data_IF_044813431375
#
_entry.id   IF_044813431375
#
_cell.length_a   1.000
_cell.length_b   1.000
_cell.length_c   1.000
_cell.angle_alpha   90.00
_cell.angle_beta   90.00
_cell.angle_gamma   90.00
#
_symmetry.space_group_name_H-M   'P 1'
#
loop_
_entity.id
_entity.type
_entity.pdbx_description
1 polymer ?
#
# COMPACT_ATOMS: atom_id res chain seq x y z
N UNK A 1 -0.28 -2.33 -2.16
CA UNK A 1 -0.02 -0.83 -2.06
C UNK A 1 -1.28 -0.45 -2.99
N UNK A 2 -1.11 -0.08 -4.56
CA UNK A 2 -2.16 -0.01 -5.33
C UNK A 2 -4.01 -0.11 -4.67
N UNK A 3 -4.03 -1.56 -4.54
CA UNK A 3 -5.61 -1.96 -3.67
C UNK A 3 -5.86 -1.29 -2.47
N UNK A 4 -4.65 -1.28 -1.98
CA UNK A 4 -4.84 -0.62 -0.38
C UNK A 4 -5.18 0.99 -0.32
N UNK A 5 -4.67 2.11 -1.24
CA UNK A 5 -5.16 2.90 -1.79
C UNK A 5 -6.24 3.11 -2.67
N UNK A 6 -6.51 2.45 -2.95
CA UNK A 6 -8.38 2.31 -3.62
C UNK A 6 -8.68 1.82 -2.64
N UNK A 7 -8.59 0.98 -1.51
CA UNK A 7 -9.41 1.04 -0.67
C UNK A 7 -10.02 2.10 0.23
N UNK A 8 -9.05 3.01 0.64
CA UNK A 8 -8.83 4.05 1.21
C UNK A 8 -9.87 5.33 0.56
N UNK A 9 -9.13 5.75 -0.73
CA UNK A 9 -10.07 6.14 -1.64
C UNK A 9 -10.90 6.11 -2.22
N UNK A 10 -11.93 5.11 -2.78
CA UNK A 10 -12.74 4.10 -3.58
C UNK A 10 -13.99 3.44 -2.06
N UNK A 11 -13.11 2.97 -1.31
CA UNK A 11 -13.85 2.09 -0.26
C UNK A 11 -13.76 0.40 -0.13
N UNK A 12 -14.29 0.20 0.80
CA UNK A 12 -13.69 -1.48 1.07
C UNK A 12 -14.55 -2.47 -0.30
N UNK A 13 -13.92 -3.59 -0.59
CA UNK A 13 -14.89 -4.12 -1.99
C UNK A 13 -16.66 -4.07 -1.94
N UNK A 14 -16.50 -4.09 -0.58
CA UNK A 14 -18.23 -4.04 -0.33
C UNK A 14 -18.62 -3.17 -0.25
N UNK A 15 -17.68 -2.22 -0.03
CA UNK A 15 -17.91 -0.50 -0.30
C UNK A 15 -18.75 -0.20 -1.83
N UNK A 16 -17.62 -0.83 -2.54
CA UNK A 16 -17.63 -0.74 -4.18
C UNK A 16 -18.85 -0.96 -4.44
N UNK A 17 -18.85 -2.42 -4.27
CA UNK A 17 -19.86 -3.42 -4.91
C UNK A 17 -21.28 -2.74 -4.52
N UNK A 18 -21.43 -1.93 -3.20
CA UNK A 18 -22.64 -1.17 -2.78
C UNK A 18 -22.77 -0.47 -3.98
N UNK A 19 -22.12 0.30 -3.81
CA UNK A 19 -22.28 1.70 -4.97
C UNK A 19 -22.58 1.36 -6.23
N UNK A 20 -21.46 0.39 -6.76
CA UNK A 20 -22.17 -0.39 -8.54
C UNK A 20 -23.44 -1.10 -8.09
N UNK A 21 -24.13 -1.54 -7.25
CA UNK A 21 -25.17 -1.95 -6.70
C UNK A 21 -26.10 -0.72 -7.22
N UNK A 22 -25.85 0.20 -6.51
CA UNK A 22 -26.78 1.73 -6.26
C UNK A 22 -26.88 2.17 -7.64
N UNK A 23 -25.52 2.56 -8.35
CA UNK A 23 -25.31 3.10 -9.45
C UNK A 23 -26.36 2.29 -10.50
N UNK A 24 -26.74 1.17 -10.62
CA UNK A 24 -26.95 0.20 -11.65
C UNK A 24 -28.68 0.07 -11.19
N UNK A 25 -28.91 0.11 -10.39
CA UNK A 25 -30.34 0.49 -9.55
C UNK A 25 -30.97 2.42 -10.25
N UNK A 26 -29.76 3.05 -10.21
CA UNK A 26 -30.12 4.03 -10.50
C UNK A 26 -30.26 4.40 -12.11
N UNK A 27 -29.19 3.58 -12.34
CA UNK A 27 -29.51 3.90 -14.22
C UNK A 27 -30.81 3.11 -14.65
N UNK A 28 -30.86 1.67 -13.98
CA UNK A 28 -31.75 1.07 -14.45
C UNK A 28 -33.34 2.03 -14.23
N UNK A 29 -33.46 2.70 -13.34
CA UNK A 29 -34.55 3.66 -12.34
C UNK A 29 -34.71 4.72 -13.84
N UNK A 30 -33.69 5.36 -14.26
CA UNK A 30 -33.48 6.73 -15.39
C UNK A 30 -33.45 6.10 -16.79
N UNK A 31 -33.34 4.55 -16.63
CA UNK A 31 -33.75 4.21 -17.95
C UNK A 31 -35.25 4.41 -18.52
N UNK A 32 -35.19 5.07 -20.11
CA UNK A 32 -36.42 4.17 -20.40
C UNK A 32 -36.57 3.17 -21.30
N UNK A 33 -38.14 2.84 -21.60
CA UNK A 33 -38.06 1.84 -22.58
C UNK A 33 -36.80 1.70 -23.97
N UNK A 34 -36.71 2.56 -24.62
CA UNK A 34 -35.48 2.70 -25.73
C UNK A 34 -34.41 2.94 -25.13
N UNK A 35 -34.07 3.30 -24.02
CA UNK A 35 -32.40 3.97 -23.43
C UNK A 35 -31.94 2.96 -21.90
N UNK A 36 -31.19 2.87 -21.93
CA UNK A 36 -30.45 2.12 -20.60
C UNK A 36 -28.79 3.37 -20.07
N UNK A 37 -29.03 3.78 -18.79
CA UNK A 37 -27.93 4.70 -18.87
C UNK A 37 -27.07 3.67 -18.23
N UNK A 38 -25.73 3.45 -17.92
CA UNK A 38 -24.46 3.20 -17.17
C UNK A 38 -23.91 4.23 -16.72
N UNK A 39 -24.03 4.75 -15.69
CA UNK A 39 -23.12 5.62 -14.76
C UNK A 39 -21.36 5.18 -14.73
N UNK A 40 -20.06 5.67 -14.83
CA UNK A 40 -18.92 5.28 -14.49
C UNK A 40 -18.38 6.75 -14.29
N UNK A 41 -16.82 6.84 -14.59
CA UNK A 41 -15.89 8.07 -14.13
C UNK A 41 -15.91 7.55 -12.55
N UNK A 42 -14.82 8.66 -12.31
CA UNK A 42 -14.52 8.15 -11.02
C UNK A 42 -15.63 8.66 -10.08
N UNK A 43 -16.43 9.24 -9.82
CA UNK A 43 -17.61 9.76 -9.12
C UNK A 43 -18.27 8.28 -9.15
N UNK A 44 -19.00 7.94 -10.17
CA UNK A 44 -19.79 6.89 -10.68
C UNK A 44 -18.71 5.59 -9.35
N UNK A 45 -17.54 5.27 -9.71
CA UNK A 45 -16.47 4.56 -8.65
C UNK A 45 -16.68 4.43 -7.11
N UNK A 46 -16.91 5.99 -7.28
CA UNK A 46 -17.20 5.76 -5.23
C UNK A 46 -15.87 7.15 -5.15
N UNK A 47 -15.44 7.62 -6.06
CA UNK A 47 -14.00 8.65 -5.60
C UNK A 47 -14.63 9.98 -5.80
N UNK A 48 -15.05 10.41 -4.70
CA UNK A 48 -15.49 11.71 -4.16
C UNK A 48 -14.32 12.52 -4.03
N UNK A 49 -13.66 13.03 -4.99
CA UNK A 49 -12.48 14.09 -5.06
C UNK A 49 -12.62 15.44 -5.99
N UNK A 50 -11.46 16.19 -5.46
CA UNK A 50 -11.65 17.66 -6.44
C UNK A 50 -10.95 17.44 -7.77
N UNK A 51 -11.58 16.94 -8.74
CA UNK A 51 -10.91 16.77 -10.05
C UNK A 51 -11.84 15.24 -10.21
N UNK A 52 -12.90 14.73 -9.85
CA UNK A 52 -13.46 13.43 -9.97
C UNK A 52 -14.41 13.76 -11.42
N UNK A 53 -14.42 13.03 -12.36
CA UNK A 53 -15.55 13.27 -13.65
C UNK A 53 -16.81 12.28 -12.72
N UNK A 54 -17.75 12.86 -14.10
CA UNK A 54 -18.84 12.06 -13.56
C UNK A 54 -18.91 11.12 -15.63
N UNK A 55 -19.39 10.17 -15.64
CA UNK A 55 -19.44 9.63 -16.83
C UNK A 55 -20.84 8.83 -17.08
N UNK A 56 -21.27 9.20 -18.44
CA UNK A 56 -21.95 8.00 -18.36
C UNK A 56 -22.18 8.17 -19.82
N UNK A 57 -22.94 6.84 -19.91
CA UNK A 57 -22.91 5.78 -21.60
C UNK A 57 -24.58 5.76 -21.43
N UNK A 58 -25.19 6.36 -23.06
CA UNK A 58 -26.35 5.86 -23.12
C UNK A 58 -26.72 5.05 -24.11
N UNK A 59 -27.16 4.10 -23.45
CA UNK A 59 -27.10 2.79 -24.67
C UNK A 59 -28.49 2.31 -25.16
N UNK A 60 -28.78 2.54 -26.25
CA UNK A 60 -30.18 2.94 -27.17
C UNK A 60 -30.63 1.17 -27.50
N UNK A 61 -31.78 0.53 -26.65
CA UNK A 61 -32.23 -0.89 -26.38
C UNK A 61 -33.04 -1.33 -27.89
N UNK A 62 -32.71 -0.10 -28.78
CA UNK A 62 -33.60 -0.75 -30.51
C UNK A 62 -32.28 -1.31 -31.30
N UNK A 63 -31.04 -1.20 -30.59
CA UNK A 63 -30.08 -1.69 -31.89
C UNK A 63 -29.13 -2.73 -31.14
N UNK A 64 -28.89 -4.01 -31.99
CA UNK A 64 -28.14 -5.26 -31.51
C UNK A 64 -27.25 -5.12 -31.98
N UNK A 65 -25.72 -5.37 -31.66
CA UNK A 65 -24.35 -5.68 -32.23
C UNK A 65 -23.92 -6.65 -32.23
N UNK A 66 -23.91 -7.61 -32.83
CA UNK A 66 -22.89 -9.12 -33.56
C UNK A 66 -22.00 -9.40 -33.89
N UNK A 67 -20.73 -9.65 -33.46
CA UNK A 67 -19.83 -10.39 -34.21
C UNK A 67 -20.47 -11.59 -35.65
N UNK A 68 -21.27 -12.81 -34.83
CA UNK A 68 -21.50 -14.01 -35.55
C UNK A 68 -22.31 -13.68 -36.75
N UNK A 69 -22.65 -14.04 -37.94
CA UNK A 69 -23.85 -14.02 -38.95
C UNK A 69 -24.96 -14.95 -38.44
N UNK A 70 -24.57 -15.75 -38.04
CA UNK A 70 -25.73 -16.89 -37.46
C UNK A 70 -26.40 -16.69 -35.97
N UNK A 71 -26.20 -15.45 -35.17
CA UNK A 71 -26.88 -15.76 -33.82
C UNK A 71 -28.16 -15.12 -34.21
N UNK A 72 -28.48 -15.74 -32.88
CA UNK A 72 -30.16 -15.31 -32.94
C UNK A 72 -30.65 -13.77 -32.14
N UNK A 73 -30.99 -12.89 -33.28
CA UNK A 73 -31.57 -11.67 -33.48
C UNK A 73 -32.48 -11.59 -32.91
N UNK A 74 -33.29 -10.65 -32.06
CA UNK A 74 -34.31 -10.30 -31.57
C UNK A 74 -34.83 -9.48 -32.44
N UNK A 75 -35.82 -10.03 -33.39
CA UNK A 75 -36.94 -9.71 -34.68
C UNK A 75 -37.27 -8.29 -34.09
N UNK A 76 -37.58 -7.34 -33.26
CA UNK A 76 -37.93 -5.99 -32.86
C UNK A 76 -36.95 -5.22 -32.87
N UNK A 77 -35.33 -5.57 -33.11
CA UNK A 77 -34.46 -4.71 -33.27
C UNK A 77 -34.05 -4.09 -34.64
N UNK A 78 -32.88 -3.41 -34.98
CA UNK A 78 -32.12 -3.19 -35.57
C UNK A 78 -30.74 -3.57 -35.62
N UNK A 79 -30.40 -4.54 -36.18
CA UNK A 79 -29.00 -5.66 -35.96
C UNK A 79 -28.07 -4.73 -36.82
N UNK A 80 -27.04 -5.01 -36.49
CA UNK A 80 -25.48 -4.32 -36.62
C UNK A 80 -24.79 -5.97 -37.13
N UNK A 81 -23.79 -6.05 -38.04
CA UNK A 81 -23.05 -6.81 -37.94
C UNK A 81 -21.56 -6.40 -37.71
N UNK A 82 -21.13 -6.61 -36.68
CA UNK A 82 -19.20 -6.09 -36.37
C UNK A 82 -18.56 -6.23 -36.93
N UNK A 83 -17.84 -5.35 -37.75
CA UNK A 83 -16.66 -5.88 -38.72
C UNK A 83 -15.54 -5.77 -38.78
N UNK A 84 -14.37 -6.16 -37.83
CA UNK A 84 -13.40 -6.11 -37.26
C UNK A 84 -11.77 -6.35 -38.34
N UNK A 85 -12.25 -6.89 -39.27
CA UNK A 85 -10.81 -6.92 -40.08
C UNK A 85 -10.77 -5.68 -41.18
N UNK A 86 -9.47 -5.39 -41.41
CA UNK A 86 -8.94 -4.40 -41.58
C UNK A 86 -9.43 -2.56 -40.95
N UNK A 87 -9.38 -2.84 -39.85
CA UNK A 87 -9.73 -1.47 -39.07
C UNK A 87 -8.59 -1.42 -38.05
N UNK A 88 -8.57 -0.19 -37.86
CA UNK A 88 -7.47 0.20 -36.85
C UNK A 88 -7.49 -0.84 -35.54
N UNK A 89 -6.65 -0.88 -34.67
CA UNK A 89 -6.87 -1.39 -33.15
C UNK A 89 -8.17 -0.32 -32.65
N UNK A 90 -8.68 -0.63 -32.00
CA UNK A 90 -10.01 0.38 -31.08
C UNK A 90 -10.69 0.77 -31.99
N UNK A 91 -11.29 -0.11 -33.31
CA UNK A 91 -12.05 0.62 -33.82
C UNK A 91 -12.91 -0.68 -33.95
N UNK A 92 -13.98 -0.08 -35.15
CA UNK A 92 -14.97 -1.50 -35.54
C UNK A 92 -15.95 -0.88 -36.83
N UNK A 93 -16.14 -1.54 -37.79
CA UNK A 93 -17.25 -0.90 -38.52
C UNK A 93 -18.59 -1.87 -38.48
N UNK A 94 -19.71 -1.31 -38.25
CA UNK A 94 -20.97 -1.75 -37.93
C UNK A 94 -21.53 -1.87 -39.38
N UNK A 95 -21.77 -2.92 -40.21
CA UNK A 95 -23.00 -2.64 -41.55
C UNK A 95 -24.43 -3.54 -40.96
N UNK A 96 -24.48 -2.33 -41.66
CA UNK A 96 -26.39 -2.77 -41.15
C UNK A 96 -27.01 -4.21 -41.95
N UNK A 97 -28.21 -4.70 -40.61
CA UNK A 97 -28.22 -6.58 -41.78
C UNK A 97 -29.70 -6.34 -41.54
N UNK A 98 -30.38 -5.78 -40.49
CA UNK A 98 -31.66 -5.75 -40.18
C UNK A 98 -32.40 -4.17 -39.96
N UNK A 99 -33.16 -3.88 -40.55
CA UNK A 99 -33.66 -2.95 -40.27
C UNK A 99 -34.85 -2.55 -39.73
N UNK A 100 -35.18 -1.76 -38.83
CA UNK A 100 -37.14 -1.51 -38.00
C UNK A 100 -37.14 -0.36 -38.03
N UNK A 101 -36.15 1.04 -37.63
CA UNK A 101 -36.65 1.99 -37.10
C UNK A 101 -35.73 3.12 -38.09
N UNK A 102 -36.11 4.43 -38.34
CA UNK A 102 -35.44 5.44 -38.59
C UNK A 102 -34.00 5.53 -38.43
N UNK A 103 -33.24 4.60 -38.73
CA UNK A 103 -31.49 4.55 -38.74
C UNK A 103 -30.66 4.76 -39.77
N UNK A 104 -31.56 5.20 -40.79
CA UNK A 104 -31.08 5.05 -42.03
C UNK A 104 -30.68 6.03 -42.07
N UNK A 105 -31.31 7.43 -41.56
CA UNK A 105 -30.37 8.63 -41.60
C UNK A 105 -29.09 9.14 -40.96
N UNK A 106 -28.98 7.88 -40.27
CA UNK A 106 -27.54 7.78 -39.61
C UNK A 106 -26.17 6.79 -39.53
N UNK A 107 -26.87 6.51 -41.23
CA UNK A 107 -25.88 5.31 -41.76
C UNK A 107 -25.38 5.80 -43.45
N UNK A 108 -24.26 5.45 -43.66
CA UNK A 108 -23.67 5.87 -45.18
C UNK A 108 -23.65 4.14 -46.58
N UNK A 109 -23.49 4.66 -47.30
CA UNK A 109 -23.35 3.45 -48.22
C UNK A 109 -22.14 3.38 -48.53
N UNK A 110 -21.42 2.40 -48.40
CA UNK A 110 -19.89 2.38 -49.29
C UNK A 110 -19.92 1.05 -49.82
N UNK A 111 -19.27 1.03 -50.87
CA UNK A 111 -19.28 -0.60 -51.96
C UNK A 111 -20.46 -1.08 -51.82
N UNK A 112 -22.13 -1.06 -51.96
CA UNK A 112 -23.19 -1.63 -51.66
C UNK A 112 -23.79 -1.95 -50.61
N UNK A 113 -22.95 -1.81 -48.98
CA UNK A 113 -23.24 -2.40 -47.98
C UNK A 113 -23.45 -0.95 -47.56
N UNK A 114 -24.39 -0.95 -46.40
CA UNK A 114 -24.88 0.05 -45.51
C UNK A 114 -24.23 -0.06 -44.10
N UNK A 115 -23.43 1.19 -43.63
CA UNK A 115 -22.38 0.88 -42.61
C UNK A 115 -23.06 2.37 -41.61
N UNK A 116 -23.28 1.96 -40.02
CA UNK A 116 -23.69 2.65 -39.22
C UNK A 116 -22.58 3.80 -39.53
N UNK A 117 -23.44 5.26 -39.02
CA UNK A 117 -22.07 6.63 -39.04
C UNK A 117 -22.21 6.59 -37.31
N UNK A 118 -21.35 7.11 -36.89
CA UNK A 118 -21.09 6.94 -35.23
C UNK A 118 -20.98 8.57 -35.14
N UNK A 119 -20.44 9.29 -36.11
CA UNK A 119 -20.84 10.53 -36.55
C UNK A 119 -21.75 11.50 -36.50
N UNK A 120 -22.80 10.60 -37.17
CA UNK A 120 -24.33 11.18 -37.60
C UNK A 120 -25.04 10.97 -36.38
N UNK A 121 -24.81 9.49 -35.83
CA UNK A 121 -25.44 9.51 -34.82
C UNK A 121 -25.00 10.26 -33.20
N UNK A 122 -23.51 10.50 -33.36
CA UNK A 122 -23.35 12.08 -32.10
C UNK A 122 -24.14 12.77 -32.43
N UNK A 123 -24.07 13.73 -33.83
CA UNK A 123 -25.24 14.48 -34.12
C UNK A 123 -26.20 14.89 -33.36
N UNK A 124 -27.47 13.69 -33.42
CA UNK A 124 -28.58 13.50 -33.16
C UNK A 124 -28.48 13.68 -31.60
N UNK A 125 -27.84 13.18 -30.46
CA UNK A 125 -27.75 13.30 -29.32
C UNK A 125 -27.06 14.38 -28.70
N UNK A 126 -26.59 15.44 -29.55
CA UNK A 126 -26.28 17.06 -29.39
C UNK A 126 -27.53 17.88 -28.84
N UNK A 127 -27.35 18.32 -27.19
CA UNK A 127 -28.95 19.05 -26.86
C UNK A 127 -28.04 20.48 -26.51
N UNK A 128 -28.64 21.68 -26.53
CA UNK A 128 -28.53 23.04 -26.28
C UNK A 128 -27.19 22.75 -25.06
N UNK A 129 -27.21 21.87 -24.00
CA UNK A 129 -26.58 21.91 -22.84
C UNK A 129 -25.13 20.81 -23.36
N UNK A 130 -25.42 20.53 -23.92
CA UNK A 130 -24.33 19.63 -24.47
C UNK A 130 -23.23 20.52 -25.60
N UNK A 131 -22.39 21.10 -25.14
CA UNK A 131 -21.98 22.27 -25.97
C UNK A 131 -20.27 21.74 -26.57
N UNK A 132 -19.65 20.71 -26.07
CA UNK A 132 -18.41 20.50 -26.74
C UNK A 132 -18.51 19.08 -27.12
N UNK A 133 -17.51 18.69 -28.19
CA UNK A 133 -17.46 17.63 -28.72
C UNK A 133 -15.83 16.91 -28.63
N UNK A 134 -15.56 15.84 -27.61
CA UNK A 134 -14.00 15.40 -27.44
C UNK A 134 -14.40 13.88 -28.06
N UNK A 135 -13.75 13.29 -28.93
CA UNK A 135 -13.15 12.05 -29.11
C UNK A 135 -15.13 11.50 -29.19
N UNK A 136 -15.43 10.03 -28.94
CA UNK A 136 -16.40 9.55 -28.57
C UNK A 136 -17.55 10.04 -27.81
N UNK A 137 -16.91 10.84 -27.24
CA UNK A 137 -17.78 11.98 -25.96
C UNK A 137 -18.48 13.31 -26.60
N UNK A 138 -19.40 13.48 -25.61
CA UNK A 138 -19.88 14.84 -25.46
C UNK A 138 -20.18 15.45 -23.78
N UNK A 139 -19.60 16.72 -23.87
CA UNK A 139 -19.76 17.43 -22.47
C UNK A 139 -20.23 18.80 -22.12
N UNK A 140 -20.57 18.71 -21.20
CA UNK A 140 -21.20 20.10 -21.12
C UNK A 140 -20.31 21.42 -20.93
N UNK A 141 -20.75 22.59 -20.71
CA UNK A 141 -19.82 24.11 -20.93
C UNK A 141 -19.13 23.93 -19.71
N UNK A 142 -19.56 23.19 -18.33
CA UNK A 142 -18.53 23.35 -17.22
C UNK A 142 -17.68 22.10 -17.20
N UNK A 143 -17.73 21.31 -18.32
CA UNK A 143 -16.74 19.78 -18.05
C UNK A 143 -16.91 19.27 -16.95
N UNK A 144 -18.14 19.20 -16.44
CA UNK A 144 -18.48 18.21 -15.25
C UNK A 144 -18.94 16.99 -15.48
N UNK A 145 -19.09 16.45 -16.36
CA UNK A 145 -19.75 15.49 -17.11
C UNK A 145 -19.55 15.35 -18.18
N UNK A 146 -18.80 13.52 -19.21
CA UNK A 146 -18.81 13.18 -20.04
C UNK A 146 -19.88 12.29 -21.00
N UNK A 147 -20.44 12.52 -21.85
CA UNK A 147 -21.72 11.62 -22.30
C UNK A 147 -21.72 10.73 -23.03
N UNK A 148 -21.21 9.54 -23.61
CA UNK A 148 -21.30 8.40 -24.26
C UNK A 148 -22.66 8.21 -24.88
N UNK A 149 -22.47 8.02 -26.68
CA UNK A 149 -24.06 7.36 -26.78
C UNK A 149 -23.59 6.08 -27.80
N UNK A 150 -24.18 4.72 -26.77
CA UNK A 150 -23.36 3.71 -27.13
C UNK A 150 -24.72 2.86 -28.04
N UNK A 151 -24.10 1.60 -28.68
CA UNK A 151 -25.22 -0.02 -28.95
C UNK A 151 -24.60 -0.79 -27.93
N UNK A 152 -25.64 -1.38 -27.72
CA UNK A 152 -25.17 -3.15 -27.07
C UNK A 152 -24.53 -3.86 -27.81
N UNK A 153 -23.29 -4.12 -27.48
CA UNK A 153 -22.79 -6.14 -28.31
C UNK A 153 -23.48 -7.09 -27.30
N UNK A 154 -24.04 -8.00 -27.82
CA UNK A 154 -24.20 -8.98 -26.83
C UNK A 154 -23.39 -10.08 -26.46
N UNK A 155 -22.03 -10.08 -27.38
CA UNK A 155 -20.67 -10.89 -27.44
C UNK A 155 -19.74 -10.22 -27.36
N UNK A 156 -18.66 -11.11 -26.54
CA UNK A 156 -17.28 -10.38 -26.64
C UNK A 156 -17.03 -10.59 -28.09
N UNK A 157 -16.01 -9.32 -28.18
CA UNK A 157 -15.21 -9.48 -29.75
C UNK A 157 -14.00 -10.50 -29.27
N UNK A 158 -13.76 -11.59 -30.59
CA UNK A 158 -12.77 -12.33 -30.73
C UNK A 158 -11.51 -11.73 -30.13
N UNK A 159 -11.36 -10.75 -30.64
CA UNK A 159 -9.78 -9.95 -29.87
C UNK A 159 -9.86 -9.88 -28.52
N UNK A 160 -11.01 -9.18 -27.97
CA UNK A 160 -10.89 -8.92 -26.33
C UNK A 160 -10.93 -10.85 -25.84
N UNK A 161 -10.91 -11.77 -26.04
CA UNK A 161 -11.56 -13.27 -25.60
C UNK A 161 -10.11 -13.59 -25.05
N UNK A 162 -9.29 -13.10 -25.46
CA UNK A 162 -7.45 -13.42 -24.98
C UNK A 162 -7.20 -12.78 -23.17
N UNK A 163 -7.73 -11.15 -23.18
CA UNK A 163 -7.77 -10.35 -22.29
C UNK A 163 -8.63 -10.99 -21.06
N UNK A 164 -10.24 -11.56 -21.50
CA UNK A 164 -10.90 -11.89 -20.30
C UNK A 164 -10.71 -13.07 -20.11
N UNK A 165 -10.02 -14.14 -20.97
CA UNK A 165 -9.21 -15.23 -20.62
C UNK A 165 -8.25 -15.09 -19.36
N UNK A 166 -7.43 -14.11 -19.49
CA UNK A 166 -5.97 -14.18 -18.66
C UNK A 166 -6.73 -13.75 -17.10
N UNK A 167 -7.99 -13.31 -17.31
CA UNK A 167 -8.43 -12.46 -15.97
C UNK A 167 -8.90 -13.44 -15.19
N UNK A 168 -9.44 -14.28 -15.73
CA UNK A 168 -10.08 -15.62 -15.05
C UNK A 168 -9.34 -16.45 -14.66
N UNK A 169 -8.10 -17.08 -14.84
CA UNK A 169 -7.11 -17.60 -14.13
C UNK A 169 -6.64 -16.92 -13.46
N UNK A 170 -6.90 -15.58 -12.60
CA UNK A 170 -6.23 -14.69 -11.67
C UNK A 170 -7.57 -14.68 -10.25
N UNK A 171 -8.59 -15.07 -10.82
CA UNK A 171 -9.67 -15.20 -10.21
C UNK A 171 -9.98 -16.53 -8.79
N UNK A 172 -9.49 -17.60 -9.78
CA UNK A 172 -9.56 -18.52 -9.13
C UNK A 172 -8.48 -19.26 -8.25
N UNK A 173 -7.53 -18.10 -7.81
CA UNK A 173 -6.14 -18.54 -7.05
C UNK A 173 -5.98 -18.10 -5.76
N UNK A 174 -6.87 -18.43 -4.88
CA UNK A 174 -6.60 -17.76 -3.62
C UNK A 174 -6.09 -18.47 -2.95
N UNK A 175 -4.86 -17.62 -2.06
CA UNK A 175 -3.81 -18.03 -1.52
C UNK A 175 -2.07 -17.98 -1.73
N UNK A 176 -2.17 -17.91 -3.13
CA UNK A 176 -0.87 -18.17 -3.66
C UNK A 176 -0.46 -16.75 -4.46
N UNK A 177 -1.26 -15.89 -4.58
CA UNK A 177 -1.35 -14.80 -5.43
C UNK A 177 -0.28 -13.40 -5.04
N UNK A 178 0.37 -13.66 -3.81
CA UNK A 178 1.17 -12.40 -3.31
C UNK A 178 2.35 -12.82 -4.64
N UNK A 179 2.83 -13.49 -5.33
CA UNK A 179 4.11 -13.51 -6.05
C UNK A 179 3.60 -12.27 -6.91
N UNK A 180 3.52 -11.09 -6.96
CA UNK A 180 3.75 -10.00 -7.87
C UNK A 180 5.08 -9.85 -8.34
N UNK A 181 5.41 -10.57 -9.70
CA UNK A 181 6.57 -9.98 -10.41
C UNK A 181 6.60 -8.45 -10.33
N UNK A 182 6.83 -7.55 -9.25
CA UNK A 182 7.96 -6.19 -9.47
C UNK A 182 9.42 -7.30 -9.98
N UNK A 183 9.44 -6.92 -11.15
CA UNK A 183 10.55 -7.45 -11.43
C UNK A 183 12.22 -6.32 -10.49
N UNK A 184 12.35 -5.97 -9.80
CA UNK A 184 13.41 -5.06 -9.29
C UNK A 184 13.93 -4.19 -10.49
N UNK A 185 13.55 -3.35 -10.25
CA UNK A 185 15.12 -2.34 -11.77
C UNK A 185 16.03 -2.53 -11.19
N UNK A 186 17.18 -3.26 -11.49
CA UNK A 186 18.64 -3.76 -11.35
C UNK A 186 18.69 -2.36 -11.45
N UNK A 187 18.90 -1.82 -10.37
CA UNK A 187 19.91 -1.04 -9.69
C UNK A 187 21.31 -1.87 -9.91
N UNK A 188 22.10 -1.67 -11.14
CA UNK A 188 23.13 -1.79 -11.51
C UNK A 188 24.12 -1.27 -10.15
N UNK A 189 25.40 -2.19 -10.11
CA UNK A 189 26.17 -2.22 -8.85
C UNK A 189 26.74 -0.64 -9.50
N UNK A 190 26.88 -0.13 -10.98
CA UNK A 190 27.52 0.91 -11.13
C UNK A 190 26.57 2.33 -11.02
N UNK A 191 25.32 2.38 -10.64
CA UNK A 191 24.33 3.08 -10.54
C UNK A 191 24.33 3.60 -8.83
N UNK A 192 24.87 2.58 -8.16
CA UNK A 192 25.31 2.26 -6.71
C UNK A 192 26.75 3.23 -6.50
N UNK A 193 27.38 2.74 -7.36
CA UNK A 193 28.71 3.00 -7.20
C UNK A 193 28.34 4.94 -7.61
N UNK A 194 27.93 5.22 -8.39
CA UNK A 194 27.71 6.80 -8.56
C UNK A 194 27.08 7.70 -7.38
N UNK A 195 25.85 6.50 -6.41
CA UNK A 195 25.23 7.72 -5.66
C UNK A 195 26.42 8.06 -4.56
N UNK A 196 27.16 6.56 -4.46
CA UNK A 196 28.57 6.66 -3.48
C UNK A 196 29.10 7.82 -3.89
N UNK A 197 29.86 8.16 -5.05
CA UNK A 197 30.45 8.93 -5.84
C UNK A 197 30.05 9.98 -5.40
N UNK A 198 28.73 10.69 -5.91
CA UNK A 198 28.59 11.79 -5.75
C UNK A 198 27.67 12.51 -4.11
N UNK A 199 27.67 11.67 -2.99
CA UNK A 199 27.91 12.04 -1.87
C UNK A 199 29.09 11.99 -0.93
N UNK A 200 30.24 11.83 -1.66
CA UNK A 200 32.09 11.83 -1.25
C UNK A 200 32.62 13.09 -1.64
N UNK A 201 31.11 14.48 -1.16
CA UNK A 201 31.90 15.50 -1.09
C UNK A 201 31.56 15.83 0.80
N UNK A 202 31.82 14.84 1.42
CA UNK A 202 32.51 15.24 3.13
C UNK A 202 33.22 14.08 3.55
N UNK A 203 34.11 14.14 3.93
CA UNK A 203 35.50 12.57 4.10
C UNK A 203 35.09 12.44 5.44
N UNK A 204 34.98 13.25 5.94
CA UNK A 204 35.04 12.45 7.76
C UNK A 204 34.15 11.60 8.61
N UNK A 205 33.30 11.84 7.85
CA UNK A 205 31.77 10.82 8.42
C UNK A 205 31.96 9.35 7.55
N UNK A 206 32.36 9.23 6.74
CA UNK A 206 32.44 8.26 5.75
C UNK A 206 33.18 6.89 5.72
N UNK A 207 34.48 7.89 6.05
CA UNK A 207 35.28 6.44 6.48
C UNK A 207 35.28 5.70 7.30
N UNK A 208 34.25 5.96 8.49
CA UNK A 208 33.68 5.07 9.50
C UNK A 208 32.71 3.46 9.03
N UNK A 209 31.73 4.27 7.82
CA UNK A 209 30.81 3.95 7.51
C UNK A 209 31.48 2.75 6.64
N UNK A 210 32.19 3.22 5.39
CA UNK A 210 33.06 2.17 4.89
C UNK A 210 33.61 1.24 5.39
N UNK A 211 34.34 1.80 6.36
CA UNK A 211 35.16 0.97 7.23
C UNK A 211 34.32 -0.13 7.93
N UNK A 212 33.30 0.31 8.60
CA UNK A 212 32.20 -1.11 8.90
C UNK A 212 31.40 -1.77 7.97
N UNK A 213 31.68 -1.33 6.93
CA UNK A 213 30.83 -2.10 5.90
C UNK A 213 32.01 -2.66 5.05
N UNK A 214 33.23 -2.48 5.10
CA UNK A 214 34.34 -3.20 4.59
C UNK A 214 34.47 -4.50 5.46
N UNK A 215 34.84 -4.04 6.52
CA UNK A 215 34.61 -4.92 7.74
C UNK A 215 33.89 -6.09 7.87
N UNK A 216 32.41 -5.76 7.81
CA UNK A 216 31.62 -6.29 7.68
C UNK A 216 31.38 -7.16 6.32
N UNK A 217 31.60 -6.62 5.36
CA UNK A 217 32.04 -7.39 3.81
C UNK A 217 33.53 -8.33 4.06
N UNK A 218 34.40 -7.93 4.77
CA UNK A 218 35.59 -9.14 4.56
C UNK A 218 35.40 -9.64 5.66
N UNK A 219 34.57 -9.64 6.81
CA UNK A 219 33.80 -10.82 7.93
C UNK A 219 32.89 -11.65 7.11
N UNK A 220 31.73 -11.24 6.13
CA UNK A 220 31.33 -11.99 5.51
C UNK A 220 31.72 -12.97 4.41
N UNK A 221 32.63 -12.17 3.77
CA UNK A 221 33.53 -13.19 2.57
C UNK A 221 34.04 -14.40 3.38
N UNK A 222 34.93 -13.91 4.67
CA UNK A 222 35.98 -15.11 5.62
C UNK A 222 35.10 -16.56 6.13
N UNK A 223 33.67 -15.71 6.31
CA UNK A 223 32.77 -16.75 7.05
C UNK A 223 31.42 -17.54 6.42
N UNK A 224 31.04 -17.04 5.19
CA UNK A 224 30.18 -17.11 4.15
C UNK A 224 31.01 -17.81 2.89
N UNK A 225 31.29 -18.77 2.85
CA UNK A 225 31.61 -19.59 1.34
C UNK A 225 30.00 -19.93 1.11
N UNK A 226 29.36 -18.91 0.57
CA UNK A 226 27.91 -19.24 -0.12
C UNK A 226 27.45 -18.30 -0.85
N UNK A 227 26.88 -19.00 -2.50
CA UNK A 227 26.90 -18.02 -3.74
C UNK A 227 26.00 -17.25 -3.44
N UNK A 228 26.11 -16.01 -4.39
CA UNK A 228 26.62 -14.91 -4.58
C UNK A 228 24.81 -14.21 -4.39
N UNK A 229 24.09 -14.91 -4.17
CA UNK A 229 22.74 -14.51 -4.18
C UNK A 229 22.32 -14.00 -2.68
N UNK A 230 23.44 -14.04 -1.24
CA UNK A 230 23.23 -13.59 -0.14
C UNK A 230 23.75 -12.32 -0.41
N UNK A 231 24.80 -11.69 -0.41
CA UNK A 231 25.07 -10.09 -0.62
C UNK A 231 24.20 -9.24 -1.08
N UNK A 232 23.75 -9.31 -2.32
CA UNK A 232 22.49 -8.52 -2.73
C UNK A 232 21.39 -8.39 -1.88
N UNK A 233 20.91 -9.50 -1.28
CA UNK A 233 19.91 -9.15 -0.34
C UNK A 233 20.41 -8.66 1.54
N UNK A 234 21.47 -8.72 1.90
CA UNK A 234 21.86 -7.79 2.80
C UNK A 234 22.41 -6.45 2.37
N UNK A 235 22.51 -6.13 1.15
CA UNK A 235 22.61 -5.14 0.72
C UNK A 235 21.10 -4.24 0.39
N UNK A 236 20.16 -5.11 -0.02
CA UNK A 236 18.93 -4.41 0.12
C UNK A 236 18.14 -4.31 1.36
N UNK A 237 18.80 -4.75 2.67
CA UNK A 237 18.41 -4.67 3.69
C UNK A 237 18.85 -3.59 4.26
N UNK A 238 19.82 -3.23 4.61
CA UNK A 238 20.69 -2.01 4.42
C UNK A 238 20.43 -1.11 4.09
N UNK A 239 20.09 -1.28 2.36
CA UNK A 239 19.37 0.23 1.80
C UNK A 239 17.98 0.51 2.52
N UNK A 240 17.13 -0.77 2.95
CA UNK A 240 15.97 -0.05 3.64
C UNK A 240 16.23 0.53 5.25
N UNK A 241 17.38 0.01 6.02
CA UNK A 241 17.48 0.54 7.35
C UNK A 241 17.77 2.58 6.82
N UNK A 242 18.90 2.47 5.75
CA UNK A 242 19.00 4.12 5.36
C UNK A 242 17.88 4.50 4.74
N UNK A 243 16.82 4.04 4.06
CA UNK A 243 15.17 4.64 3.97
C UNK A 243 14.82 4.87 5.32
N UNK A 244 15.27 3.98 6.16
CA UNK A 244 14.27 4.25 7.59
C UNK A 244 14.91 5.65 7.97
N UNK A 245 16.77 5.77 8.25
CA UNK A 245 16.85 6.19 9.13
C UNK A 245 16.44 8.25 8.07
N UNK A 246 16.56 8.38 6.67
CA UNK A 246 16.24 9.25 6.38
C UNK A 246 14.48 9.55 6.39
N UNK A 247 13.83 8.51 6.24
CA UNK A 247 12.32 8.66 7.03
C UNK A 247 12.34 9.56 7.68
N UNK A 248 12.81 9.49 9.13
CA UNK A 248 12.27 9.64 10.84
C UNK A 248 12.96 11.45 10.63
N UNK A 249 13.85 11.94 10.26
CA UNK A 249 14.07 13.15 10.07
C UNK A 249 13.22 14.23 9.38
N UNK A 250 11.96 13.52 8.71
CA UNK A 250 11.28 14.47 7.66
C UNK A 250 10.21 14.83 8.73
N UNK A 251 10.45 16.42 8.76
CA UNK A 251 9.01 17.10 9.34
C UNK A 251 8.04 16.86 9.40
N UNK A 252 7.30 15.89 10.21
CA UNK A 252 5.66 15.73 10.17
C UNK A 252 4.45 16.39 10.64
N UNK A 253 5.27 17.37 11.37
CA UNK A 253 4.86 18.37 12.41
C UNK A 253 3.30 19.67 12.00
N UNK A 254 2.75 19.35 12.85
CA UNK A 254 1.66 20.61 12.74
C UNK A 254 1.90 22.00 12.71
N UNK A 255 3.37 22.25 13.06
CA UNK A 255 3.77 23.61 13.30
C UNK A 255 3.72 24.40 11.79
N UNK A 256 3.81 23.47 10.54
CA UNK A 256 3.96 24.11 9.24
C UNK A 256 2.20 24.36 8.93
N UNK A 257 2.35 25.76 8.72
CA UNK A 257 0.71 26.25 8.65
C UNK A 257 -0.08 25.88 6.19
N UNK A 258 0.88 24.99 6.12
CA UNK A 258 0.83 25.09 4.51
C UNK A 258 0.27 23.31 4.77
N UNK A 259 -0.89 23.11 4.28
CA UNK A 259 -1.39 21.82 3.59
C UNK A 259 -0.49 20.95 2.96
N UNK A 260 -0.32 21.53 1.69
CA UNK A 260 -0.12 21.09 0.58
C UNK A 260 1.75 20.44 0.98
N UNK A 261 2.41 21.53 1.73
CA UNK A 261 3.88 21.52 1.97
C UNK A 261 3.79 20.10 3.20
N UNK A 262 2.56 19.80 3.77
CA UNK A 262 2.23 18.52 4.75
C UNK A 262 2.44 17.46 4.01
N UNK A 263 1.31 17.65 3.11
CA UNK A 263 1.16 16.09 1.83
C UNK A 263 2.29 16.12 1.43
N UNK A 264 3.29 16.92 0.91
CA UNK A 264 4.79 16.51 0.28
C UNK A 264 5.29 15.81 0.97
N UNK A 265 5.44 16.59 2.20
CA UNK A 265 6.43 15.63 3.55
C UNK A 265 6.21 14.42 3.80
N UNK A 266 4.36 14.26 4.24
CA UNK A 266 3.71 12.73 4.26
C UNK A 266 4.53 11.38 3.03
N UNK A 267 4.08 12.27 1.78
CA UNK A 267 4.51 11.54 0.64
C UNK A 267 5.70 11.46 0.23
N UNK A 268 6.91 11.93 0.98
CA UNK A 268 8.24 11.89 0.81
C UNK A 268 8.65 10.86 1.58
N UNK A 269 8.08 11.18 3.21
CA UNK A 269 8.47 10.04 4.16
C UNK A 269 7.92 8.40 4.04
N UNK A 270 6.66 8.55 3.36
CA UNK A 270 5.98 7.39 2.94
C UNK A 270 6.77 6.56 1.89
N UNK A 271 6.94 7.84 1.03
CA UNK A 271 8.11 6.91 -0.70
C UNK A 271 9.43 6.27 0.14
N UNK A 272 9.98 6.86 1.36
CA UNK A 272 11.38 6.23 1.46
C UNK A 272 10.57 5.14 2.31
N UNK A 273 9.90 4.99 2.96
CA UNK A 273 9.59 3.65 3.98
C UNK A 273 9.74 2.49 3.23
N UNK A 274 8.46 2.85 2.16
CA UNK A 274 8.21 1.75 1.12
C UNK A 274 9.89 1.76 0.19
N UNK A 275 10.45 2.73 0.22
CA UNK A 275 11.74 1.33 -0.78
C UNK A 275 12.19 0.83 0.25
N UNK A 276 12.08 -0.49 0.02
CA UNK A 276 12.79 -1.65 0.42
C UNK A 276 12.01 -2.02 1.69
N UNK A 277 10.67 -1.94 2.08
CA UNK A 277 10.16 -2.38 3.30
C UNK A 277 9.99 -3.82 3.27
N UNK A 278 10.19 -4.05 2.18
CA UNK A 278 9.88 -5.91 1.86
C UNK A 278 10.85 -6.76 2.16
N UNK A 279 12.39 -5.64 2.51
CA UNK A 279 13.37 -6.55 2.60
C UNK A 279 14.22 -5.97 3.92
N UNK A 280 13.00 -5.49 4.89
CA UNK A 280 12.72 -5.83 6.44
C UNK A 280 11.89 -6.53 6.86
N UNK A 281 11.56 -7.66 7.76
CA UNK A 281 10.60 -8.78 7.71
C UNK A 281 9.37 -7.82 8.15
N UNK A 282 9.69 -6.87 9.54
CA UNK A 282 9.12 -6.20 10.85
C UNK A 282 9.54 -4.76 10.68
N UNK A 283 10.83 -4.40 11.19
CA UNK A 283 11.42 -3.13 11.75
C UNK A 283 10.78 -2.20 11.08
N UNK A 284 10.87 -2.33 9.34
CA UNK A 284 10.55 -1.34 8.58
C UNK A 284 8.74 -1.26 8.12
N UNK A 285 8.16 -2.50 8.27
CA UNK A 285 6.53 -2.21 8.85
C UNK A 285 5.88 -1.63 10.20
N UNK A 286 6.90 -1.97 10.97
CA UNK A 286 6.57 -1.07 12.30
C UNK A 286 6.90 0.07 12.06
N UNK A 287 7.20 1.10 11.79
CA UNK A 287 8.11 2.52 11.13
C UNK A 287 6.75 2.98 10.28
N UNK A 288 6.91 2.29 9.38
CA UNK A 288 5.34 2.47 8.26
C UNK A 288 4.11 2.55 9.29
N UNK A 289 4.01 1.69 10.06
CA UNK A 289 2.92 1.40 11.36
C UNK A 289 3.13 3.28 12.02
N UNK A 290 4.27 3.41 12.42
CA UNK A 290 4.59 4.57 13.04
C UNK A 290 3.74 6.16 12.82
N UNK A 291 4.44 6.02 11.40
CA UNK A 291 4.55 7.07 10.53
C UNK A 291 2.25 6.94 10.54
N UNK A 292 1.57 6.14 10.10
CA UNK A 292 0.24 6.20 10.15
C UNK A 292 -0.33 6.38 11.57
N UNK A 293 0.40 6.13 12.69
CA UNK A 293 -0.06 6.27 13.71
C UNK A 293 0.21 8.14 14.23
N UNK A 294 1.25 8.65 13.69
CA UNK A 294 1.72 10.08 13.92
C UNK A 294 0.82 10.87 12.81
N UNK A 295 0.22 10.50 11.92
CA UNK A 295 -0.78 11.06 10.89
C UNK A 295 -2.29 10.74 11.45
N UNK A 296 -2.73 10.15 12.78
CA UNK A 296 -3.53 9.74 12.98
C UNK A 296 -4.88 8.75 12.67
N UNK A 297 -4.06 7.95 11.77
CA UNK A 297 -4.78 7.11 10.88
C UNK A 297 -4.78 5.83 12.03
N UNK A 298 -4.78 5.53 12.90
CA UNK A 298 -5.05 4.35 13.57
C UNK A 298 -5.58 3.24 13.24
N UNK A 299 -6.56 3.20 12.76
CA UNK A 299 -6.78 1.92 11.77
C UNK A 299 -5.79 1.25 10.52
N UNK A 300 -5.24 2.47 10.15
CA UNK A 300 -4.27 1.57 9.35
C UNK A 300 -2.45 1.24 10.04
N UNK A 301 -2.35 1.78 11.11
CA UNK A 301 -1.51 1.47 11.73
C UNK A 301 -1.62 0.35 12.67
N UNK A 302 -3.00 -0.19 12.90
CA UNK A 302 -3.72 -1.49 13.20
C UNK A 302 -3.01 -2.35 12.16
N UNK A 303 -3.73 -2.45 11.72
CA UNK A 303 -3.57 -3.24 10.63
C UNK A 303 -2.05 -3.63 10.14
N UNK A 304 -1.15 -2.93 9.60
CA UNK A 304 0.07 -3.19 9.65
C UNK A 304 1.11 -3.54 10.90
N UNK A 305 0.49 -3.13 12.04
CA UNK A 305 1.15 -3.81 13.21
C UNK A 305 0.43 -4.96 13.40
N UNK A 306 -0.43 -5.59 13.08
CA UNK A 306 -0.80 -6.81 13.68
C UNK A 306 -0.27 -7.65 12.38
N UNK A 307 0.13 -7.19 10.94
CA UNK A 307 0.70 -7.88 9.76
C UNK A 307 2.25 -8.09 10.50
N UNK A 308 2.97 -7.10 11.00
CA UNK A 308 4.37 -7.17 11.53
C UNK A 308 4.37 -8.31 12.57
N UNK A 309 3.45 -8.41 13.57
CA UNK A 309 2.97 -9.41 14.87
C UNK A 309 3.00 -10.62 14.39
N UNK A 310 2.16 -10.82 12.92
CA UNK A 310 2.00 -12.27 12.44
C UNK A 310 3.41 -12.78 12.02
N UNK A 311 4.51 -11.79 11.44
CA UNK A 311 5.43 -12.07 11.22
C UNK A 311 6.60 -12.64 12.07
N UNK A 312 6.65 -12.44 13.50
CA UNK A 312 7.29 -13.03 14.88
C UNK A 312 6.65 -13.82 15.12
N UNK A 313 6.79 -14.78 14.69
CA UNK A 313 6.93 -16.28 15.58
C UNK A 313 7.13 -16.95 16.29
N UNK A 314 7.19 -17.26 17.36
CA UNK A 314 8.33 -18.00 18.47
C UNK A 314 9.32 -18.58 17.87
N UNK A 315 9.22 -19.29 16.56
CA UNK A 315 9.75 -19.62 15.99
C UNK A 315 11.18 -19.18 15.50
N UNK A 316 10.90 -17.81 15.06
CA UNK A 316 11.82 -16.65 14.43
C UNK A 316 12.37 -15.98 15.49
N UNK A 317 12.52 -15.81 16.72
CA UNK A 317 13.06 -14.69 17.67
C UNK A 317 13.93 -15.62 18.37
N UNK A 318 15.54 -15.04 17.88
CA UNK A 318 16.68 -15.48 18.12
C UNK A 318 17.41 -14.36 18.92
N UNK A 319 17.05 -14.33 19.99
CA UNK A 319 18.40 -12.97 20.23
C UNK A 319 19.96 -13.78 20.86
N UNK A 320 20.93 -12.58 20.87
CA UNK A 320 22.09 -12.93 20.61
C UNK A 320 22.51 -14.17 20.42
N UNK A 321 22.72 -14.21 18.79
CA UNK A 321 23.73 -14.73 18.07
C UNK A 321 24.32 -14.36 17.68
N UNK A 322 26.11 -14.42 18.10
CA UNK A 322 27.49 -14.10 17.73
C UNK A 322 27.34 -14.40 16.03
N UNK A 323 27.86 -13.84 15.47
CA UNK A 323 27.94 -14.00 13.93
C UNK A 323 28.83 -15.47 13.79
N UNK A 324 29.37 -16.39 14.68
CA UNK A 324 29.76 -17.25 14.95
C UNK A 324 28.62 -18.27 15.19
N UNK A 325 27.61 -17.98 15.95
CA UNK A 325 26.50 -18.64 16.37
C UNK A 325 25.11 -18.67 15.07
N UNK A 326 25.54 -17.70 14.70
CA UNK A 326 24.54 -17.42 13.32
C UNK A 326 24.84 -18.12 11.83
N UNK A 327 25.96 -18.54 11.97
CA UNK A 327 26.99 -18.92 10.98
C UNK A 327 26.16 -21.18 11.59
N UNK A 328 26.04 -21.07 12.67
CA UNK A 328 26.15 -22.93 13.47
C UNK A 328 24.58 -22.82 13.18
N UNK A 329 23.44 -21.89 13.90
CA UNK A 329 22.03 -22.04 13.45
C UNK A 329 21.45 -21.74 12.39
N UNK A 330 22.02 -20.98 11.02
CA UNK A 330 21.85 -21.05 10.23
C UNK A 330 21.50 -22.35 9.14
N UNK A 331 23.04 -22.95 9.36
CA UNK A 331 23.54 -24.32 9.56
C UNK A 331 22.17 -25.72 9.73
N UNK A 332 22.10 -25.39 11.02
CA UNK A 332 21.04 -26.11 11.73
C UNK A 332 19.59 -25.65 11.09
N UNK A 333 18.96 -24.05 10.84
CA UNK A 333 17.93 -24.39 10.27
C UNK A 333 17.56 -24.45 8.42
N UNK A 334 19.04 -24.49 8.40
CA UNK A 334 18.88 -24.90 6.35
C UNK A 334 18.89 -26.59 6.32
N UNK A 335 19.34 -27.37 7.67
CA UNK A 335 19.14 -28.60 7.46
C UNK A 335 17.95 -29.53 8.24
N UNK A 336 16.89 -28.40 9.09
CA UNK A 336 15.56 -28.24 9.43
C UNK A 336 14.44 -28.28 8.41
N UNK A 337 14.60 -26.73 8.20
CA UNK A 337 13.05 -26.38 7.49
C UNK A 337 13.34 -26.12 5.29
N UNK A 338 14.31 -26.55 5.69
CA UNK A 338 15.17 -26.71 3.84
C UNK A 338 14.52 -24.56 3.34
N UNK A 339 14.82 -23.87 4.39
CA UNK A 339 14.54 -22.50 4.32
C UNK A 339 16.04 -21.54 3.40
N UNK A 340 15.67 -20.81 2.49
CA UNK A 340 17.21 -20.36 2.01
C UNK A 340 17.87 -19.12 3.14
N UNK A 341 18.87 -19.24 2.98
CA UNK A 341 19.79 -18.02 3.72
C UNK A 341 19.02 -16.80 3.80
N UNK A 342 18.78 -16.47 3.01
CA UNK A 342 18.19 -14.60 3.13
C UNK A 342 17.36 -14.44 3.76
N UNK A 343 16.03 -15.76 4.04
CA UNK A 343 15.19 -15.62 4.27
C UNK A 343 15.32 -15.80 6.20
N UNK A 344 16.67 -16.48 5.96
CA UNK A 344 17.14 -16.89 7.82
C UNK A 344 17.50 -15.53 8.27
N UNK A 345 18.74 -15.15 7.64
CA UNK A 345 19.05 -13.36 7.62
C UNK A 345 17.76 -12.39 7.98
N UNK A 346 17.04 -12.48 7.51
CA UNK A 346 15.52 -11.47 7.10
C UNK A 346 14.98 -12.07 9.18
N UNK A 347 15.40 -13.20 9.36
CA UNK A 347 14.97 -13.46 10.60
C UNK A 347 15.45 -12.99 11.61
N UNK A 348 17.03 -13.29 11.67
CA UNK A 348 17.71 -13.11 12.81
C UNK A 348 18.32 -11.59 12.41
N UNK A 349 18.01 -10.45 11.61
CA UNK A 349 18.38 -9.02 11.92
C UNK A 349 16.76 -8.33 12.31
N UNK A 350 15.55 -9.13 12.52
CA UNK A 350 14.49 -8.67 13.15
C UNK A 350 14.59 -7.80 14.28
N UNK A 351 15.63 -7.64 15.02
CA UNK A 351 14.82 -8.00 16.48
C UNK A 351 14.81 -6.65 17.04
N UNK A 352 14.94 -5.10 16.39
CA UNK A 352 14.77 -4.39 16.96
C UNK A 352 14.15 -2.90 15.96
N UNK A 353 13.39 -2.04 16.69
CA UNK A 353 13.27 -1.00 16.08
C UNK A 353 13.88 0.00 16.75
N UNK A 354 14.61 1.05 15.74
CA UNK A 354 15.57 2.32 15.89
C UNK A 354 14.94 3.34 15.95
N UNK A 355 15.04 3.88 16.43
CA UNK A 355 13.92 5.50 16.36
C UNK A 355 15.79 6.29 16.97
N UNK A 356 16.01 6.85 15.55
CA UNK A 356 17.27 8.36 15.75
C UNK A 356 16.60 9.65 16.27
N UNK A 357 17.65 10.03 17.31
CA UNK A 357 17.47 11.29 17.99
C UNK A 357 16.49 12.52 17.21
N UNK A 358 15.22 13.02 18.13
CA UNK A 358 14.61 12.99 17.59
C UNK A 358 13.71 13.49 16.16
N UNK A 359 13.12 11.56 16.42
CA UNK A 359 12.39 11.39 15.35
C UNK A 359 11.63 11.48 15.36
N UNK A 360 10.58 12.25 13.85
CA UNK A 360 9.58 12.47 13.86
C UNK A 360 8.02 11.41 13.88
N UNK A 361 8.86 10.29 13.98
CA UNK A 361 8.07 8.81 13.61
C UNK A 361 7.83 8.25 14.89
N UNK A 362 8.71 9.05 15.81
CA UNK A 362 8.61 8.68 17.16
C UNK A 362 7.22 9.06 17.99
N UNK A 363 6.25 7.89 18.93
CA UNK A 363 4.87 8.23 18.97
C UNK A 363 4.98 9.79 20.13
N UNK A 364 4.14 10.49 20.68
CA UNK A 364 4.09 11.66 21.21
C UNK A 364 4.22 11.45 22.54
N UNK A 365 3.56 10.24 22.71
CA UNK A 365 3.65 9.34 24.40
C UNK A 365 5.14 9.11 24.64
N UNK A 366 5.84 8.70 23.67
CA UNK A 366 7.35 8.05 24.01
C UNK A 366 8.39 9.26 23.93
N UNK A 367 8.00 10.66 23.64
CA UNK A 367 8.95 11.99 23.20
C UNK A 367 9.47 12.22 24.55
N UNK A 368 9.83 11.30 25.06
CA UNK A 368 11.19 11.96 26.53
C UNK A 368 12.24 12.44 25.68
N UNK A 369 12.57 13.92 26.40
CA UNK A 369 14.06 14.02 26.41
C UNK A 369 14.91 13.33 26.52
N UNK A 370 15.11 12.71 25.42
CA UNK A 370 16.29 11.60 25.22
C UNK A 370 17.26 12.27 24.07
N UNK A 371 18.77 12.06 24.97
CA UNK A 371 19.63 12.23 23.92
C UNK A 371 20.42 11.48 23.40
N UNK A 372 20.01 10.33 23.72
CA UNK A 372 20.16 9.34 22.94
C UNK A 372 19.06 8.38 21.93
N UNK A 373 20.00 8.14 20.87
CA UNK A 373 18.88 6.57 20.06
C UNK A 373 18.02 5.51 20.94
N UNK A 374 16.77 5.13 20.70
CA UNK A 374 15.85 4.83 21.11
C UNK A 374 15.71 3.34 20.80
N UNK A 375 16.20 2.45 21.12
CA UNK A 375 15.72 0.55 20.95
C UNK A 375 14.72 0.25 21.24
N UNK A 376 13.57 -0.56 21.04
CA UNK A 376 12.86 -1.33 20.96
C UNK A 376 12.96 -2.49 20.91
N UNK A 377 12.38 -3.68 21.01
CA UNK A 377 12.36 -4.88 20.76
C UNK A 377 10.98 -4.93 19.44
N UNK A 378 11.24 -5.36 18.09
CA UNK A 378 10.21 -5.08 17.24
C UNK A 378 8.95 -5.70 17.52
N UNK A 379 8.54 -6.56 18.82
CA UNK A 379 7.59 -7.19 19.64
C UNK A 379 6.81 -6.24 20.36
N UNK A 380 7.46 -6.06 21.49
CA UNK A 380 7.25 -5.18 22.41
C UNK A 380 6.83 -4.02 21.81
N UNK A 381 7.44 -3.33 20.84
CA UNK A 381 7.13 -2.02 20.29
C UNK A 381 5.88 -2.23 19.38
N UNK A 382 5.43 -3.14 18.63
CA UNK A 382 4.36 -3.81 17.82
C UNK A 382 3.12 -3.73 18.98
N UNK A 383 3.14 -4.44 19.74
CA UNK A 383 2.30 -4.67 21.15
C UNK A 383 1.78 -3.15 21.84
N UNK A 384 3.15 -2.05 22.20
CA UNK A 384 2.91 -1.11 22.01
C UNK A 384 1.85 0.40 21.13
N UNK A 385 2.65 -0.19 19.98
CA UNK A 385 2.03 0.77 18.85
C UNK A 385 0.63 0.23 18.81
N UNK A 386 0.30 -0.78 19.38
CA UNK A 386 -1.11 -1.63 19.39
C UNK A 386 -1.98 -1.21 20.29
N UNK A 387 -1.51 -0.98 21.91
CA UNK A 387 -2.65 -0.48 22.38
C UNK A 387 -2.31 1.31 22.45
N UNK A 388 -1.86 1.84 21.58
CA UNK A 388 -1.99 3.56 21.58
C UNK A 388 -2.79 3.44 20.28
N UNK A 389 -2.84 2.80 19.45
CA UNK A 389 -4.02 2.86 18.12
C UNK A 389 -5.54 2.50 19.04
N UNK A 390 -5.38 1.69 20.03
CA UNK A 390 -6.53 0.82 20.57
C UNK A 390 -6.59 2.08 21.69
N UNK A 391 -6.54 3.00 22.08
CA UNK A 391 -6.15 3.97 23.18
C UNK A 391 -6.96 4.97 22.69
N UNK A 392 -6.52 5.46 21.52
CA UNK A 392 -7.18 6.54 20.75
C UNK A 392 -8.41 6.37 20.07
N UNK A 393 -8.45 5.11 19.70
CA UNK A 393 -9.82 4.71 19.27
C UNK A 393 -11.10 4.35 20.00
N UNK A 394 -10.68 4.60 21.88
CA UNK A 394 -11.93 4.21 22.63
C UNK A 394 -11.85 2.64 22.80
N UNK A 395 -10.75 1.96 22.28
CA UNK A 395 -11.34 0.10 22.66
C UNK A 395 -10.63 -0.07 23.68
N UNK A 396 -10.66 -0.23 24.51
CA UNK A 396 -10.50 -0.59 26.35
C UNK A 396 -10.28 -2.34 26.33
N UNK A 397 -11.43 -2.81 25.41
CA UNK A 397 -10.48 -4.22 25.61
C UNK A 397 -10.02 -4.43 25.17
N UNK A 398 -9.51 -3.86 23.94
CA UNK A 398 -8.20 -4.21 22.64
C UNK A 398 -7.09 -3.36 23.85
N UNK A 399 -7.18 -2.58 24.53
CA UNK A 399 -5.95 -2.06 24.93
C UNK A 399 -5.35 -3.11 26.20
N UNK A 400 -6.29 -3.38 27.12
CA UNK A 400 -6.19 -4.64 27.85
C UNK A 400 -5.69 -5.57 27.15
N UNK A 401 -5.77 -6.35 25.90
CA UNK A 401 -5.46 -7.72 25.73
C UNK A 401 -3.57 -7.27 25.26
N UNK A 402 -3.73 -5.89 24.35
CA UNK A 402 -2.29 -5.52 24.12
C UNK A 402 -1.32 -4.85 25.32
N UNK A 403 -2.18 -4.92 26.45
CA UNK A 403 -1.01 -4.62 27.45
C UNK A 403 -0.63 -5.96 27.80
N UNK A 404 -2.08 -6.99 28.24
CA UNK A 404 -1.29 -8.24 28.65
C UNK A 404 0.23 -9.00 27.72
N UNK A 405 -0.42 -8.51 26.10
CA UNK A 405 1.09 -8.94 24.79
C UNK A 405 2.06 -8.84 25.75
N UNK A 406 1.95 -7.28 25.85
CA UNK A 406 3.01 -6.28 25.99
C UNK A 406 3.92 -7.13 27.35
N UNK A 407 3.26 -6.99 28.50
CA UNK A 407 3.80 -7.99 29.74
C UNK A 407 4.77 -9.18 29.38
N UNK A 408 3.57 -10.18 28.85
CA UNK A 408 4.43 -11.65 28.48
C UNK A 408 5.58 -11.29 27.28
N UNK A 409 5.73 -10.26 26.55
CA UNK A 409 7.02 -10.25 25.70
C UNK A 409 8.12 -10.05 26.85
N UNK A 410 7.59 -8.83 27.59
CA UNK A 410 9.27 -7.78 28.76
C UNK A 410 9.08 -9.46 29.70
N UNK A 411 8.28 -10.39 30.38
CA UNK A 411 8.59 -11.12 31.48
C UNK A 411 9.43 -12.67 30.29
N UNK A 412 8.97 -12.59 28.93
CA UNK A 412 10.08 -13.88 28.61
C UNK A 412 11.36 -13.33 28.49
N UNK A 413 12.29 -13.19 29.23
CA UNK A 413 13.63 -13.02 29.63
C UNK A 413 14.00 -13.36 28.18
N UNK A 414 14.10 -14.71 27.76
CA UNK A 414 15.50 -15.47 27.17
C UNK A 414 15.40 -14.76 25.66
N UNK A 415 14.51 -13.76 25.29
CA UNK A 415 14.85 -12.70 23.84
C UNK A 415 15.69 -11.74 24.48
N UNK A 416 15.74 -11.09 25.33
CA UNK A 416 16.49 -9.83 25.28
C UNK A 416 17.64 -9.78 25.38
N UNK A 417 18.90 -8.71 25.37
CA UNK A 417 19.70 -8.29 26.05
C UNK A 417 19.37 -6.71 26.97
N UNK A 418 19.66 -6.78 28.20
CA UNK A 418 19.57 -6.66 29.31
C UNK A 418 19.33 -4.76 29.11
N UNK A 419 19.99 -4.50 27.94
CA UNK A 419 20.18 -2.86 27.60
C UNK A 419 18.92 -2.69 26.53
N UNK A 420 18.09 -3.85 26.47
CA UNK A 420 16.96 -3.76 25.34
C UNK A 420 15.67 -3.64 25.72
N UNK A 421 16.02 -4.44 27.27
CA UNK A 421 14.69 -4.78 28.59
C UNK A 421 14.86 -3.81 28.74
N UNK A 422 15.71 -2.54 29.30
CA UNK A 422 15.21 -1.50 29.79
C UNK A 422 14.30 -0.49 29.33
N UNK A 423 14.70 -0.28 27.89
CA UNK A 423 13.95 0.58 27.10
C UNK A 423 12.50 -0.10 26.70
N UNK A 424 12.02 -1.62 26.81
CA UNK A 424 10.63 -2.07 26.76
C UNK A 424 9.67 -1.50 27.85
N UNK A 425 10.92 -2.05 29.07
CA UNK A 425 10.07 -1.36 30.32
C UNK A 425 9.71 0.24 29.91
N UNK A 426 10.11 0.87 29.98
CA UNK A 426 9.61 2.46 29.18
C UNK A 426 8.36 2.39 28.42
N UNK A 427 8.53 1.20 27.59
CA UNK A 427 6.91 1.01 26.91
C UNK A 427 5.84 0.55 27.65
N UNK A 428 6.42 -0.11 28.68
CA UNK A 428 5.38 -0.73 29.71
C UNK A 428 4.85 0.36 30.60
N UNK A 429 5.34 1.39 31.04
CA UNK A 429 5.87 2.22 32.16
C UNK A 429 4.61 3.20 31.26
N UNK A 430 4.64 3.43 30.12
CA UNK A 430 3.95 4.63 29.30
C UNK A 430 2.59 4.35 29.17
N UNK A 431 2.32 3.06 29.01
CA UNK A 431 0.87 2.54 28.69
C UNK A 431 0.27 2.16 30.16
N UNK A 432 0.84 1.83 31.11
CA UNK A 432 0.33 1.80 32.71
C UNK A 432 -0.28 3.45 33.11
N UNK A 433 0.78 4.52 32.83
CA UNK A 433 0.17 5.23 33.26
C UNK A 433 -0.50 6.14 32.21
N UNK A 434 -0.82 5.94 30.99
CA UNK A 434 -2.24 6.35 29.91
C UNK A 434 -3.28 5.57 30.85
N UNK A 435 -3.00 4.40 31.29
CA UNK A 435 -4.52 3.56 31.96
C UNK A 435 -4.56 4.34 33.46
N UNK A 436 -3.81 5.17 33.86
CA UNK A 436 -3.62 5.36 34.93
C UNK A 436 -3.49 4.57 36.33
N UNK A 437 -2.75 3.78 35.74
CA UNK A 437 -1.99 2.61 37.06
C UNK A 437 -1.01 3.22 37.85
N UNK A 438 -1.25 4.08 38.77
CA UNK A 438 0.30 4.80 39.25
C UNK A 438 1.35 3.78 39.56
N UNK A 439 0.84 3.05 40.15
CA UNK A 439 1.54 2.30 41.00
C UNK A 439 2.74 1.02 40.48
N UNK A 440 1.83 0.16 39.57
CA UNK A 440 2.33 -0.70 38.10
C UNK A 440 3.27 0.06 37.53
N UNK A 441 2.38 1.36 37.10
CA UNK A 441 3.35 2.22 36.42
C UNK A 441 4.72 2.70 36.96
N UNK A 442 4.99 3.01 38.00
CA UNK A 442 6.26 3.72 38.94
C UNK A 442 6.92 2.03 39.05
N UNK A 443 6.87 0.92 39.16
CA UNK A 443 7.06 -0.50 39.00
C UNK A 443 8.08 -0.63 37.89
N UNK A 444 7.51 -0.39 36.99
CA UNK A 444 7.89 -1.01 35.32
C UNK A 444 9.34 0.48 35.40
N UNK A 445 8.81 1.35 36.14
CA UNK A 445 9.63 2.79 35.42
C UNK A 445 11.42 2.34 36.49
N UNK A 446 10.86 1.81 37.79
CA UNK A 446 12.36 1.35 38.52
C UNK A 446 12.58 0.36 38.08
N UNK A 447 12.18 -0.67 36.99
CA UNK A 447 13.07 -1.85 36.68
C UNK A 447 13.79 -0.90 35.35
N UNK A 448 12.67 -0.14 34.15
CA UNK A 448 13.46 0.33 33.52
C UNK A 448 15.23 1.07 33.79
N UNK A 449 14.81 1.84 35.22
CA UNK A 449 16.54 2.76 35.59
C UNK A 449 16.96 1.48 36.31
N UNK A 450 17.03 0.75 36.53
CA UNK A 450 17.91 -0.58 37.54
C UNK A 450 18.36 -0.77 36.18
N UNK A 451 17.91 -1.43 35.28
CA UNK A 451 18.82 -1.85 34.33
C UNK A 451 19.36 -1.11 33.03
N UNK A 452 19.11 0.31 33.20
CA UNK A 452 19.71 1.14 32.36
C UNK A 452 19.85 2.79 32.99
N UNK A 453 20.78 2.72 33.99
CA UNK A 453 20.79 3.83 35.02
C UNK A 453 21.94 5.09 34.38
N UNK A 454 21.92 4.91 32.90
CA UNK A 454 22.57 6.43 32.32
C UNK A 454 21.54 7.12 30.90
N UNK A 455 20.61 6.40 30.59
CA UNK A 455 19.48 7.34 30.08
C UNK A 455 18.96 8.34 30.69
N UNK A 456 18.88 8.09 32.37
CA UNK A 456 17.42 8.91 33.02
C UNK A 456 18.20 10.30 33.75
N UNK A 457 19.28 10.43 33.24
CA UNK A 457 19.20 11.62 34.27
C UNK A 457 19.04 13.17 33.70
N UNK A 458 18.64 13.14 32.19
CA UNK A 458 17.90 13.90 31.71
C UNK A 458 16.51 13.87 31.24
N UNK A 459 15.29 12.60 30.89
CA UNK A 459 14.03 13.12 30.72
C UNK A 459 12.90 13.83 31.67
N UNK A 460 12.43 13.97 30.69
CA UNK A 460 11.52 14.99 31.53
C UNK A 460 10.15 13.98 32.16
N UNK A 461 10.44 12.77 32.35
CA UNK A 461 10.02 11.53 32.47
C UNK A 461 9.83 11.90 34.25
N UNK A 462 11.09 12.02 35.05
CA UNK A 462 11.69 12.30 35.95
C UNK A 462 10.73 13.74 36.56
N UNK A 463 10.83 14.49 35.56
CA UNK A 463 9.96 15.73 36.28
C UNK A 463 8.16 16.00 36.14
N UNK A 464 7.93 14.33 35.35
CA UNK A 464 6.51 14.06 35.01
C UNK A 464 5.96 13.73 36.89
N UNK A 465 7.02 12.69 37.00
CA UNK A 465 7.00 11.83 38.48
C UNK A 465 7.07 12.65 39.90
N UNK A 466 7.90 13.83 39.89
CA UNK A 466 8.07 14.59 40.46
C UNK A 466 7.11 15.38 40.64
N UNK A 467 6.45 15.88 39.81
CA UNK A 467 5.51 17.15 40.05
C UNK A 467 3.99 16.68 40.34
N UNK A 468 3.73 15.25 40.49
CA UNK A 468 2.23 15.17 41.27
C UNK A 468 2.26 14.00 42.02
#
# INVERSE_FOLDING_TARGET
MYRYMCQYIVGTEDHVNRIRVMNAVRDNVAGTKMLTFITSGSYGEGLDMRGSDYDYMMVNKNYEVCEDVNSDFNPNTTCFLMETDDVKPGFTRLRLRLYRHEILNRCEEHNGNVYFSSALFKQFYLTPSLTKIHGPCVTNEKQTFDGATCVHCKTWVSSAIQWITRSNQMSNVDGSMWNFSFEPQPLYVNEVGKILKSKLLNPGMVTSEIMQMETFNESIKQTVYCQQSSIKDVFKYYLSKKCNGEAQCIALDNAISNNKYRYKQFTTCLSFLLKNVYHDAVSGWLMLASLFYKTKQYSKALHITMYSMSKCTTEKLYHDVTLSDVHYQVLKLQTLQKKGFAYLLKIMFVDYIQFEVDSTLLPDELQIESVLVQFFQSMSYAYFLNFLCHYHLNNVIQCQDSLQGLQLVIDEEYLMADIIKGNDYTLLWVVLQLLGDRESARQAFFQSVELFPYQLFNSAAMRLFLMR
#
